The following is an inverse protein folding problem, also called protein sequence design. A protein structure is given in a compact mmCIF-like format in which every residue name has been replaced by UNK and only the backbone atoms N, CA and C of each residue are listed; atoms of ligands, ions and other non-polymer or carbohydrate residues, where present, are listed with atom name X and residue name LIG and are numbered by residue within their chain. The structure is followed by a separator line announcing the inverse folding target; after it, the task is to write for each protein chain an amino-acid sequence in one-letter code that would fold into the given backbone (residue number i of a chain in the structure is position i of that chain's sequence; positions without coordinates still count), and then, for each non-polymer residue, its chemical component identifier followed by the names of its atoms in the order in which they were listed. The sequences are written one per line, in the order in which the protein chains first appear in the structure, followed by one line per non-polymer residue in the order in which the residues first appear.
data_IF_043726482025
#
_entry.id   IF_043726482025
#
_cell.length_a   1.000
_cell.length_b   1.000
_cell.length_c   1.000
_cell.angle_alpha   90.00
_cell.angle_beta   90.00
_cell.angle_gamma   90.00
#
_symmetry.space_group_name_H-M   'P 1'
#
loop_
_entity.id
_entity.type
_entity.pdbx_description
1 polymer ?
#
# COMPACT_ATOMS: atom_id res chain seq x y z
N UNK A 1 14.03 21.14 24.70
CA UNK A 1 13.58 19.64 24.97
C UNK A 1 13.97 19.08 24.13
N UNK A 2 14.63 17.80 23.93
CA UNK A 2 15.37 17.37 23.26
C UNK A 2 14.68 16.00 22.69
N UNK A 3 14.26 16.00 21.19
CA UNK A 3 13.67 14.96 20.95
C UNK A 3 14.47 13.60 21.33
N UNK A 4 15.72 13.55 21.42
CA UNK A 4 16.37 12.43 22.08
C UNK A 4 15.80 11.52 23.11
N UNK A 5 14.73 12.32 24.10
CA UNK A 5 14.42 11.85 24.81
C UNK A 5 13.13 11.07 25.38
N UNK A 6 12.73 11.51 23.86
CA UNK A 6 11.18 11.03 23.68
C UNK A 6 11.04 9.22 23.71
N UNK A 7 11.05 8.72 24.00
CA UNK A 7 11.39 6.92 24.19
C UNK A 7 10.04 6.64 23.97
N UNK A 8 9.39 6.87 23.85
CA UNK A 8 8.25 6.52 23.41
C UNK A 8 6.83 7.23 22.24
N UNK A 9 7.84 8.19 21.78
CA UNK A 9 7.47 8.25 20.59
C UNK A 9 7.30 7.65 19.32
N UNK A 10 6.08 7.35 18.91
CA UNK A 10 5.50 6.12 17.99
C UNK A 10 5.71 6.76 16.78
N UNK A 11 5.36 8.05 16.42
CA UNK A 11 5.58 8.52 14.82
C UNK A 11 6.23 9.71 14.60
N UNK A 12 7.06 9.73 14.11
CA UNK A 12 7.98 10.68 13.96
C UNK A 12 8.29 11.13 12.28
N UNK A 13 7.24 12.60 12.06
CA UNK A 13 7.23 12.99 10.60
C UNK A 13 7.91 13.84 10.53
N UNK A 14 8.83 14.42 9.41
CA UNK A 14 9.74 15.66 9.21
C UNK A 14 9.78 15.61 7.85
N UNK A 15 8.74 14.81 7.23
CA UNK A 15 8.55 15.34 5.61
C UNK A 15 8.70 16.66 4.96
N UNK A 16 8.62 16.65 3.77
CA UNK A 16 8.50 18.11 3.11
C UNK A 16 8.95 19.28 3.54
N UNK A 17 9.92 19.26 4.02
CA UNK A 17 11.01 20.15 4.49
C UNK A 17 11.89 20.68 3.82
N UNK A 18 12.77 20.97 4.28
CA UNK A 18 14.76 21.52 3.85
C UNK A 18 15.64 21.62 4.89
N UNK A 19 15.54 20.37 5.55
CA UNK A 19 16.37 19.55 6.05
C UNK A 19 17.45 19.40 5.55
N UNK A 20 18.78 19.50 6.19
CA UNK A 20 20.44 19.25 5.48
C UNK A 20 21.03 18.26 6.91
N UNK A 21 21.93 18.44 6.20
CA UNK A 21 23.37 17.26 6.88
C UNK A 21 22.58 15.56 7.08
N UNK A 22 22.95 15.24 8.27
CA UNK A 22 22.73 13.36 8.00
C UNK A 22 21.45 13.08 8.94
N UNK A 23 21.24 11.81 8.87
CA UNK A 23 20.45 11.15 10.05
C UNK A 23 20.70 10.93 11.55
N UNK A 24 20.88 11.44 12.16
CA UNK A 24 21.00 11.57 13.71
C UNK A 24 21.22 9.21 13.92
N UNK A 25 22.34 9.03 14.29
CA UNK A 25 22.64 7.82 15.13
C UNK A 25 21.09 7.79 16.06
N UNK A 26 20.80 8.53 16.81
CA UNK A 26 20.43 8.04 18.18
C UNK A 26 18.65 8.27 18.09
N UNK A 27 18.12 8.57 16.88
CA UNK A 27 16.67 8.07 16.56
C UNK A 27 16.63 6.49 16.32
N UNK A 28 17.91 5.95 15.79
CA UNK A 28 17.91 4.44 16.19
C UNK A 28 18.14 3.95 17.74
N UNK A 29 18.97 4.73 18.29
CA UNK A 29 19.44 4.84 19.82
C UNK A 29 18.21 4.57 20.99
N UNK A 30 17.54 5.59 20.66
CA UNK A 30 16.84 5.88 21.83
C UNK A 30 15.20 5.84 21.60
N UNK A 31 14.63 6.28 20.79
CA UNK A 31 12.97 6.10 19.42
C UNK A 31 12.98 4.64 19.93
N UNK A 32 13.04 3.43 20.32
CA UNK A 32 13.06 2.10 20.98
C UNK A 32 11.26 1.93 20.55
N UNK A 33 10.47 2.68 20.74
CA UNK A 33 8.76 2.52 20.35
C UNK A 33 8.39 2.93 18.98
N UNK A 34 9.10 3.33 17.66
CA UNK A 34 9.15 4.09 16.98
C UNK A 34 8.61 3.20 15.74
N UNK A 35 7.29 3.77 15.46
CA UNK A 35 6.34 2.44 14.24
C UNK A 35 6.80 3.39 13.06
N UNK A 36 6.16 4.25 12.69
CA UNK A 36 6.84 5.47 11.61
C UNK A 36 7.59 6.36 11.76
N UNK A 37 8.56 6.48 10.71
CA UNK A 37 9.60 7.40 10.47
C UNK A 37 9.51 7.62 9.24
N UNK A 38 9.16 9.21 9.26
CA UNK A 38 9.25 9.54 7.58
C UNK A 38 9.80 10.80 7.59
N UNK A 39 10.93 11.03 6.95
CA UNK A 39 11.69 12.37 6.71
C UNK A 39 12.07 12.36 5.24
N UNK A 40 10.77 11.98 4.29
CA UNK A 40 11.11 12.56 2.59
C UNK A 40 10.78 13.77 2.28
N UNK A 41 11.36 13.72 1.08
CA UNK A 41 11.32 15.36 0.47
C UNK A 41 11.65 16.19 1.37
N UNK A 42 13.09 15.78 1.65
CA UNK A 42 14.31 16.96 2.24
C UNK A 42 15.79 16.92 1.59
N UNK A 43 16.60 17.67 2.17
CA UNK A 43 18.01 17.92 1.45
C UNK A 43 19.16 16.87 2.35
N UNK A 44 18.49 15.88 3.17
CA UNK A 44 19.48 14.70 3.76
C UNK A 44 20.18 14.13 2.80
N UNK A 45 21.75 14.37 3.35
CA UNK A 45 22.47 13.61 2.71
C UNK A 45 23.27 12.36 3.50
N UNK A 46 24.67 11.74 3.25
CA UNK A 46 25.40 10.45 3.56
C UNK A 46 24.77 9.32 3.97
N UNK A 47 25.09 8.73 4.54
CA UNK A 47 24.99 6.85 4.59
C UNK A 47 23.24 7.06 5.63
N UNK A 48 22.52 5.88 5.54
CA UNK A 48 21.48 5.13 6.32
C UNK A 48 22.52 4.45 7.55
N UNK A 49 22.17 6.02 8.53
CA UNK A 49 23.17 5.40 10.34
C UNK A 49 22.51 3.62 10.56
N UNK A 50 23.57 2.71 10.88
CA UNK A 50 23.20 1.68 11.00
C UNK A 50 22.59 1.37 12.33
N UNK A 51 22.20 2.09 13.16
CA UNK A 51 21.26 1.97 14.50
C UNK A 51 19.96 2.33 14.10
N UNK A 52 19.91 2.38 12.92
CA UNK A 52 17.58 2.33 12.25
C UNK A 52 17.92 0.76 12.36
N UNK A 53 18.56 -0.26 12.66
CA UNK A 53 18.53 -1.82 12.51
C UNK A 53 17.74 -2.28 13.64
N UNK A 54 17.96 -1.05 14.85
CA UNK A 54 17.31 -1.63 16.06
C UNK A 54 15.64 -1.27 15.94
N UNK A 55 15.44 -0.60 15.44
CA UNK A 55 13.69 -0.13 15.85
C UNK A 55 12.90 -1.26 14.89
N UNK A 56 13.01 -1.99 16.12
CA UNK A 56 12.57 -3.72 15.69
C UNK A 56 10.92 -3.20 15.75
N UNK A 57 10.34 -1.93 16.02
CA UNK A 57 8.80 -1.67 16.20
C UNK A 57 8.54 -1.31 14.86
N UNK A 58 9.52 -0.55 14.07
CA UNK A 58 9.12 -0.19 12.82
C UNK A 58 8.24 -0.57 12.00
N UNK A 59 7.70 -0.04 11.39
CA UNK A 59 6.17 -0.42 9.96
C UNK A 59 6.33 0.39 8.81
N UNK A 60 6.63 1.71 9.35
CA UNK A 60 7.12 2.43 7.77
C UNK A 60 8.15 3.19 8.25
N UNK A 61 9.13 2.77 6.94
CA UNK A 61 10.35 3.75 6.73
C UNK A 61 10.41 4.70 5.66
N UNK A 62 9.87 6.09 5.71
CA UNK A 62 10.36 6.55 4.53
C UNK A 62 11.29 7.45 4.50
N UNK A 63 12.31 7.23 3.55
CA UNK A 63 13.79 8.51 3.70
C UNK A 63 13.31 8.68 2.02
N UNK A 64 12.51 8.93 0.88
CA UNK A 64 12.83 9.45 -0.09
C UNK A 64 12.92 10.43 -0.44
N UNK A 65 13.48 10.92 -1.73
CA UNK A 65 13.88 12.26 -1.90
C UNK A 65 14.16 13.17 -1.22
N UNK A 66 15.42 12.20 -1.09
CA UNK A 66 16.77 12.79 -0.54
C UNK A 66 18.27 12.81 -0.86
N UNK A 67 19.08 13.14 -0.68
CA UNK A 67 20.13 13.20 -0.76
C UNK A 67 21.61 12.03 -0.69
N UNK A 68 20.43 10.96 0.21
CA UNK A 68 21.31 9.66 0.64
C UNK A 68 22.44 8.83 0.15
N UNK A 69 23.10 8.96 0.52
CA UNK A 69 24.24 7.79 -0.31
C UNK A 69 24.39 6.37 0.49
N UNK A 70 25.46 5.65 -0.50
CA UNK A 70 25.78 4.29 0.02
C UNK A 70 25.02 3.10 0.03
N UNK A 71 25.29 2.01 1.05
CA UNK A 71 24.26 1.47 0.37
C UNK A 71 22.95 0.82 1.34
N UNK A 72 22.18 0.30 1.10
CA UNK A 72 20.99 -0.23 1.89
C UNK A 72 21.56 -1.36 3.03
N UNK A 73 21.03 -0.89 3.62
CA UNK A 73 21.82 -1.63 5.59
C UNK A 73 21.11 -2.97 5.58
N UNK A 74 22.10 -4.57 5.17
CA UNK A 74 21.27 -5.80 5.36
C UNK A 74 20.47 -6.14 6.49
N UNK A 75 20.84 -5.03 7.86
CA UNK A 75 20.25 -5.64 8.81
C UNK A 75 18.31 -4.72 8.85
N UNK A 76 18.21 -4.41 7.75
CA UNK A 76 16.89 -4.10 7.58
C UNK A 76 15.83 -5.06 7.57
N UNK A 77 16.42 -6.13 7.21
CA UNK A 77 15.59 -7.67 6.92
C UNK A 77 15.20 -8.10 8.35
N UNK A 78 15.73 -7.30 9.67
CA UNK A 78 15.48 -7.51 11.27
C UNK A 78 14.53 -6.74 11.95
N UNK A 79 13.93 -5.66 10.70
CA UNK A 79 12.51 -5.16 11.45
C UNK A 79 10.90 -5.69 12.02
N UNK A 80 11.36 -6.38 13.11
CA UNK A 80 10.63 -7.42 13.70
C UNK A 80 9.31 -7.44 13.37
N UNK A 81 8.61 -6.06 13.58
CA UNK A 81 7.11 -5.99 13.42
C UNK A 81 6.58 -6.35 11.71
N UNK A 82 7.77 -6.14 10.87
CA UNK A 82 7.50 -6.33 9.27
C UNK A 82 7.50 -7.58 8.91
N UNK A 83 8.94 -8.44 9.59
CA UNK A 83 8.94 -9.94 9.34
C UNK A 83 8.32 -10.59 10.21
N UNK A 84 7.84 -10.13 11.08
CA UNK A 84 6.91 -11.78 11.42
C UNK A 84 5.87 -11.58 11.45
N UNK A 85 5.19 -9.90 10.32
CA UNK A 85 4.00 -9.51 10.22
C UNK A 85 3.23 -9.75 11.66
N UNK A 86 2.76 -8.96 12.62
CA UNK A 86 2.62 -9.22 13.84
C UNK A 86 0.74 -9.77 14.08
N UNK A 87 1.02 -10.64 13.89
CA UNK A 87 -0.25 -11.72 14.24
C UNK A 87 -0.63 -12.35 15.15
N UNK A 88 -0.69 -12.05 15.87
CA UNK A 88 -0.86 -11.84 17.30
C UNK A 88 -1.40 -10.44 17.98
N UNK A 89 -2.33 -10.01 18.98
CA UNK A 89 -3.05 -10.43 19.62
C UNK A 89 -3.39 -10.00 20.27
N UNK A 90 -5.38 -10.01 20.41
CA UNK A 90 -5.75 -9.10 21.40
C UNK A 90 -5.79 -7.45 21.38
N UNK A 91 -6.76 -6.85 20.41
CA UNK A 91 -7.14 -5.37 21.10
C UNK A 91 -7.69 -5.66 22.32
N UNK A 92 -6.73 -5.29 23.50
CA UNK A 92 -6.71 -4.67 24.95
C UNK A 92 -8.34 -4.12 24.63
N UNK A 93 -9.27 -4.79 24.57
CA UNK A 93 -11.00 -4.45 24.81
C UNK A 93 -10.89 -4.09 26.57
N UNK A 94 -10.13 -3.75 26.98
CA UNK A 94 -10.28 -3.08 28.04
C UNK A 94 -10.64 -1.63 28.26
N UNK A 95 -12.14 -1.72 27.87
CA UNK A 95 -13.22 -0.62 27.77
C UNK A 95 -14.09 -1.45 29.03
N UNK A 96 -13.87 -2.11 29.99
CA UNK A 96 -14.14 -1.90 31.52
C UNK A 96 -15.02 -1.07 32.04
N UNK A 97 -14.46 0.53 30.58
CA UNK A 97 -15.31 1.57 31.59
C UNK A 97 -16.72 2.22 30.59
N UNK A 98 -17.63 2.39 31.37
CA UNK A 98 -18.82 2.46 31.20
C UNK A 98 -19.60 2.82 30.18
N UNK A 99 -20.38 2.33 29.55
CA UNK A 99 -21.03 2.53 28.08
C UNK A 99 -21.11 4.15 27.39
N UNK A 100 -21.03 5.16 28.10
CA UNK A 100 -21.32 6.63 28.40
C UNK A 100 -20.02 7.25 28.21
N UNK A 101 -18.70 7.02 28.06
CA UNK A 101 -17.53 7.35 28.17
C UNK A 101 -16.49 7.20 26.76
N UNK A 102 -16.90 6.82 25.87
CA UNK A 102 -16.28 6.28 24.17
C UNK A 102 -16.03 7.47 23.40
N UNK A 103 -15.15 8.63 24.18
CA UNK A 103 -15.01 10.08 23.08
C UNK A 103 -13.69 10.73 23.69
N UNK A 104 -13.34 10.68 24.87
CA UNK A 104 -12.14 11.36 25.15
C UNK A 104 -10.66 10.54 25.40
N UNK A 105 -10.20 9.64 24.64
CA UNK A 105 -9.09 9.68 24.31
C UNK A 105 -8.78 10.88 22.91
N UNK A 106 -8.04 11.59 23.20
CA UNK A 106 -7.47 12.35 22.14
C UNK A 106 -7.37 11.42 21.00
N UNK A 107 -7.65 10.75 20.45
CA UNK A 107 -6.92 9.82 19.16
C UNK A 107 -6.38 11.22 18.54
N UNK A 108 -5.03 11.73 18.28
CA UNK A 108 -4.26 12.35 17.48
C UNK A 108 -4.80 11.30 16.32
N UNK A 109 -5.14 12.25 15.35
CA UNK A 109 -4.99 11.54 13.79
C UNK A 109 -3.90 11.59 13.34
N UNK A 110 -3.05 10.56 13.56
CA UNK A 110 -1.38 10.50 12.04
C UNK A 110 -2.43 10.50 11.11
N UNK A 111 -1.94 11.31 10.39
CA UNK A 111 -1.66 11.62 8.73
C UNK A 111 -0.33 11.53 8.39
N UNK A 112 -0.20 10.24 7.04
CA UNK A 112 1.06 10.32 6.75
C UNK A 112 0.95 9.77 5.10
N UNK A 113 1.35 10.80 4.30
CA UNK A 113 1.90 10.86 2.87
C UNK A 113 2.44 9.13 2.42
N UNK A 114 2.07 8.88 2.02
CA UNK A 114 2.87 7.48 1.84
C UNK A 114 2.42 7.33 0.21
N UNK A 115 3.80 7.02 -0.86
CA UNK A 115 3.55 6.75 -1.84
C UNK A 115 3.43 5.02 -2.38
N UNK A 116 2.40 4.91 -2.70
CA UNK A 116 2.26 3.11 -3.32
C UNK A 116 1.38 3.31 -3.86
N UNK A 117 1.39 1.94 -4.80
CA UNK A 117 0.69 1.66 -6.18
C UNK A 117 0.63 2.46 -6.90
N UNK A 118 1.85 3.50 -7.38
CA UNK A 118 1.95 4.78 -8.01
C UNK A 118 1.57 5.73 -7.65
N UNK A 119 1.02 6.09 -6.52
CA UNK A 119 -0.17 7.19 -6.09
C UNK A 119 0.84 7.67 -4.67
N UNK A 120 0.81 8.88 -4.32
CA UNK A 120 0.66 9.64 -3.13
C UNK A 120 -0.65 9.37 -2.46
N UNK A 121 -0.91 8.54 -1.26
CA UNK A 121 -2.01 8.57 -0.52
C UNK A 121 -1.87 9.03 1.03
N UNK A 122 -2.63 9.81 1.58
CA UNK A 122 -2.81 9.95 3.05
C UNK A 122 -3.42 9.05 3.45
N UNK A 123 -2.49 8.58 4.32
CA UNK A 123 -3.12 7.22 4.97
C UNK A 123 -3.50 8.25 7.28
N UNK A 124 -4.69 7.60 7.53
CA UNK A 124 -5.14 7.83 8.64
C UNK A 124 -5.24 7.05 9.72
N UNK A 125 -6.72 6.67 9.31
CA UNK A 125 -7.27 5.66 10.35
C UNK A 125 -6.54 4.00 10.11
N UNK A 126 -5.83 3.91 8.66
CA UNK A 126 -5.74 2.60 8.34
C UNK A 126 -4.10 2.62 8.33
N UNK A 127 -3.17 3.44 8.66
CA UNK A 127 -1.87 3.82 8.94
C UNK A 127 -0.83 2.25 10.11
N UNK A 128 -1.93 2.08 10.72
CA UNK A 128 -1.77 0.64 12.14
C UNK A 128 -1.76 -0.16 10.82
N UNK A 129 -2.47 -0.32 9.96
CA UNK A 129 -1.93 -1.90 9.45
C UNK A 129 -1.03 -1.89 7.66
N UNK A 130 -0.14 -0.63 7.35
CA UNK A 130 0.58 -0.22 6.59
C UNK A 130 2.35 -0.62 6.61
N UNK A 131 2.57 -1.56 6.37
CA UNK A 131 3.98 -1.92 6.70
C UNK A 131 4.23 -1.66 5.42
N UNK A 132 5.79 -0.79 4.79
CA UNK A 132 6.40 0.52 3.94
C UNK A 132 7.63 0.25 3.78
N UNK A 133 8.28 0.72 3.16
CA UNK A 133 9.99 0.82 3.27
C UNK A 133 9.54 1.81 1.74
N UNK A 134 10.45 2.84 1.66
CA UNK A 134 10.14 3.85 0.57
C UNK A 134 11.74 4.75 0.57
N UNK A 135 12.14 4.43 0.17
CA UNK A 135 13.81 4.80 0.05
C UNK A 135 14.12 5.71 -1.33
N UNK A 136 13.13 5.88 -2.51
CA UNK A 136 13.37 6.01 -4.00
C UNK A 136 13.97 7.31 -3.64
N UNK A 137 14.57 8.08 -4.92
CA UNK A 137 15.06 9.38 -5.02
C UNK A 137 16.12 9.78 -4.21
N UNK A 138 16.82 8.82 -4.27
CA UNK A 138 18.67 9.47 -3.68
C UNK A 138 19.42 8.79 -4.46
N UNK A 139 20.73 8.68 -3.72
CA UNK A 139 21.85 8.38 -4.94
C UNK A 139 22.38 6.69 -4.20
N UNK A 140 21.42 5.55 -3.51
CA UNK A 140 22.16 4.68 -2.76
C UNK A 140 23.03 3.91 -4.10
N UNK A 141 23.74 3.16 -3.73
CA UNK A 141 24.43 2.16 -4.33
C UNK A 141 24.67 0.84 -3.93
N UNK A 142 24.63 -0.07 -4.71
CA UNK A 142 25.53 -1.16 -4.57
C UNK A 142 24.04 -2.22 -4.87
N UNK A 143 24.11 -4.01 -4.45
CA UNK A 143 23.21 -4.54 -4.04
C UNK A 143 22.14 -4.54 -3.80
N UNK A 144 20.32 -4.69 -3.89
CA UNK A 144 19.56 -4.92 -2.83
C UNK A 144 19.61 -6.11 -2.00
N UNK A 145 20.14 -5.57 -0.84
CA UNK A 145 20.46 -6.55 0.32
C UNK A 145 19.40 -8.19 0.24
N UNK A 146 19.99 -9.16 0.46
CA UNK A 146 19.32 -10.28 0.02
C UNK A 146 18.04 -10.37 1.58
N UNK A 147 18.78 -9.92 2.89
CA UNK A 147 17.49 -9.84 4.06
C UNK A 147 16.53 -8.91 3.92
N UNK A 148 16.60 -8.13 2.77
CA UNK A 148 15.09 -7.48 2.89
C UNK A 148 14.39 -8.13 2.59
N UNK A 149 14.54 -9.56 2.16
CA UNK A 149 13.23 -10.35 1.69
C UNK A 149 12.67 -11.58 2.84
N UNK A 150 13.39 -10.92 4.25
CA UNK A 150 12.99 -11.71 5.51
C UNK A 150 11.85 -10.70 5.66
N UNK A 151 11.10 -10.12 5.34
CA UNK A 151 10.16 -8.75 5.80
C UNK A 151 8.75 -9.07 4.81
N UNK A 152 8.03 -10.46 5.53
CA UNK A 152 7.31 -11.19 4.62
C UNK A 152 5.82 -10.58 4.54
N UNK A 153 5.68 -9.46 5.79
CA UNK A 153 5.00 -8.64 5.96
C UNK A 153 5.07 -7.74 5.13
N UNK A 154 5.76 -6.99 4.80
CA UNK A 154 6.39 -6.01 4.04
C UNK A 154 5.20 -6.06 2.39
N UNK A 155 4.40 -4.78 2.52
CA UNK A 155 3.32 -4.63 1.36
C UNK A 155 3.91 -3.30 0.40
N UNK A 156 5.24 -2.54 0.80
CA UNK A 156 5.02 -1.28 -0.36
C UNK A 156 7.09 -1.25 0.15
N UNK A 157 7.43 -1.75 -1.51
CA UNK A 157 8.95 -1.44 -1.24
C UNK A 157 9.05 -0.82 -2.76
N UNK A 158 9.58 0.51 -2.23
CA UNK A 158 9.74 1.41 -3.25
C UNK A 158 11.87 1.68 -3.09
N UNK A 159 12.37 1.84 -4.10
CA UNK A 159 13.80 1.65 -4.04
C UNK A 159 14.22 2.53 -5.90
N UNK A 160 12.60 3.18 -6.35
CA UNK A 160 13.06 3.57 -7.56
C UNK A 160 14.00 4.56 -7.60
N UNK A 161 14.53 5.40 -8.69
CA UNK A 161 15.56 6.94 -8.66
C UNK A 161 16.40 6.34 -7.83
N UNK A 162 17.76 5.34 -7.94
CA UNK A 162 18.69 4.83 -7.16
C UNK A 162 19.79 4.42 -8.27
N UNK A 163 21.36 4.35 -7.78
CA UNK A 163 22.29 4.15 -8.18
C UNK A 163 22.59 2.38 -7.98
N UNK A 164 20.92 1.63 -7.59
CA UNK A 164 21.23 0.08 -6.89
C UNK A 164 21.81 -0.26 -8.25
N UNK A 165 22.87 -1.34 -8.34
CA UNK A 165 23.25 -2.38 -9.44
C UNK A 165 23.13 -3.88 -8.78
N UNK A 166 23.87 -4.66 -9.29
CA UNK A 166 23.50 -6.37 -9.16
C UNK A 166 22.88 -7.05 -9.86
N UNK A 167 21.96 -7.54 -9.03
CA UNK A 167 20.28 -8.34 -9.12
C UNK A 167 19.53 -8.20 -8.48
N UNK A 168 18.30 -8.58 -8.83
CA UNK A 168 17.00 -8.64 -7.72
C UNK A 168 17.15 -9.85 -7.24
N UNK A 169 17.02 -9.84 -5.98
CA UNK A 169 17.16 -10.86 -4.91
C UNK A 169 16.68 -11.95 -5.30
N UNK A 170 17.12 -13.21 -5.53
CA UNK A 170 16.36 -14.73 -6.32
C UNK A 170 15.35 -14.98 -5.73
N UNK A 171 15.40 -14.75 -4.17
CA UNK A 171 14.36 -15.09 -3.18
C UNK A 171 13.07 -14.30 -2.60
N UNK A 172 12.82 -12.95 -3.92
CA UNK A 172 11.84 -11.89 -3.71
C UNK A 172 10.94 -12.33 -3.67
N UNK A 173 10.61 -13.75 -3.84
CA UNK A 173 8.85 -14.10 -3.44
C UNK A 173 8.68 -14.88 -2.04
N UNK A 174 9.75 -14.56 -1.29
CA UNK A 174 8.92 -14.65 0.52
C UNK A 174 8.76 -13.73 0.89
N UNK A 175 8.65 -12.15 -0.12
CA UNK A 175 7.70 -11.18 0.57
C UNK A 175 6.02 -11.54 0.43
N UNK A 176 5.95 -12.06 0.99
CA UNK A 176 4.52 -12.82 0.68
C UNK A 176 2.90 -12.18 0.43
N UNK A 177 3.45 -10.30 1.27
CA UNK A 177 2.62 -10.04 1.81
C UNK A 177 2.50 -8.59 0.35
N UNK A 178 3.53 -8.73 -0.24
CA UNK A 178 3.86 -7.39 -0.98
C UNK A 178 2.93 -7.02 -2.25
N UNK A 179 2.46 -5.86 -2.25
CA UNK A 179 1.10 -5.46 -2.80
C UNK A 179 1.83 -4.40 -4.20
N UNK A 180 2.97 -3.65 -3.82
CA UNK A 180 3.73 -2.92 -4.64
C UNK A 180 4.89 -2.74 -4.67
N UNK A 181 6.05 -2.68 -6.10
CA UNK A 181 7.19 -2.64 -6.19
C UNK A 181 7.31 -2.33 -6.96
N UNK A 182 8.26 -1.29 -6.61
CA UNK A 182 9.28 0.04 -7.85
C UNK A 182 10.78 -0.26 -7.18
N UNK A 183 10.94 -0.70 -8.39
CA UNK A 183 12.78 -0.39 -8.42
C UNK A 183 13.23 0.04 -9.70
N UNK A 184 12.43 0.62 -10.31
CA UNK A 184 12.65 1.48 -11.81
C UNK A 184 13.91 2.35 -11.21
N UNK A 185 13.53 2.95 -12.65
CA UNK A 185 15.04 4.39 -12.94
C UNK A 185 16.69 3.55 -11.90
N UNK A 186 17.11 2.57 -12.00
CA UNK A 186 18.46 2.35 -11.45
C UNK A 186 19.54 1.46 -12.19
N UNK A 187 20.64 0.71 -12.34
CA UNK A 187 21.47 0.08 -12.69
C UNK A 187 21.43 -1.71 -11.90
N UNK A 188 20.53 -1.66 -12.28
CA UNK A 188 20.22 -3.95 -11.90
C UNK A 188 20.46 -4.31 -13.06
N UNK A 189 20.70 -5.51 -12.91
CA UNK A 189 21.29 -6.24 -14.18
C UNK A 189 20.86 -8.01 -13.91
N UNK A 190 20.94 -8.71 -15.34
CA UNK A 190 20.54 -9.90 -15.39
C UNK A 190 19.16 -10.27 -15.34
N UNK A 191 18.88 -11.69 -15.01
CA UNK A 191 17.12 -12.03 -15.74
C UNK A 191 16.60 -11.68 -14.25
N UNK A 192 15.09 -11.19 -14.38
CA UNK A 192 13.97 -10.98 -13.05
C UNK A 192 14.03 -12.98 -12.57
N UNK A 193 14.10 -12.53 -11.53
CA UNK A 193 13.75 -14.26 -10.48
C UNK A 193 12.73 -14.68 -10.97
N UNK A 194 12.79 -15.86 -11.15
CA UNK A 194 11.19 -16.61 -11.33
C UNK A 194 10.28 -16.87 -10.36
N UNK A 195 10.72 -16.58 -8.73
CA UNK A 195 10.22 -16.31 -7.54
C UNK A 195 9.50 -15.43 -7.47
N UNK A 196 9.47 -14.34 -8.49
CA UNK A 196 8.16 -12.87 -8.41
C UNK A 196 6.92 -13.40 -8.78
N UNK A 197 6.92 -14.84 -9.16
CA UNK A 197 5.86 -15.02 -9.62
C UNK A 197 4.67 -15.87 -8.46
N UNK A 198 5.50 -15.97 -7.31
CA UNK A 198 5.26 -16.34 -5.56
C UNK A 198 4.33 -14.83 -5.50
N UNK A 199 4.75 -13.78 -5.73
CA UNK A 199 4.29 -12.73 -5.22
C UNK A 199 2.67 -12.79 -5.68
N UNK A 200 1.52 -13.41 -4.70
CA UNK A 200 0.64 -13.07 -5.29
C UNK A 200 -0.38 -12.03 -4.75
N UNK A 201 -0.08 -10.76 -4.47
CA UNK A 201 -0.73 -9.86 -3.48
C UNK A 201 -0.15 -8.90 -4.43
N UNK A 202 0.87 -8.56 -5.57
CA UNK A 202 1.42 -7.73 -5.96
C UNK A 202 0.39 -7.10 -7.32
N UNK A 203 0.07 -6.01 -6.80
CA UNK A 203 -1.16 -5.67 -7.73
C UNK A 203 -0.04 -4.43 -8.61
N UNK A 204 1.30 -3.42 -8.08
CA UNK A 204 1.73 -2.83 -8.70
C UNK A 204 3.34 -3.16 -9.11
N UNK A 205 3.97 -3.03 -10.71
CA UNK A 205 5.31 -3.70 -10.58
C UNK A 205 5.93 -2.57 -11.31
N UNK A 206 7.21 -2.06 -10.84
CA UNK A 206 7.60 -1.34 -12.17
C UNK A 206 9.05 -1.24 -11.68
N UNK A 207 9.55 -2.01 -13.29
CA UNK A 207 11.08 -2.66 -13.34
C UNK A 207 11.60 -1.28 -14.54
N UNK A 208 11.18 -0.57 -14.86
CA UNK A 208 11.44 -0.02 -16.29
C UNK A 208 13.13 0.44 -15.97
N UNK A 209 13.70 1.04 -17.09
CA UNK A 209 14.82 1.32 -16.97
C UNK A 209 16.00 1.26 -16.49
N UNK A 210 16.16 0.26 -16.35
CA UNK A 210 17.26 -0.53 -15.92
C UNK A 210 18.49 -1.70 -16.86
N UNK A 211 19.30 -2.30 -16.16
CA UNK A 211 20.07 -3.30 -17.74
C UNK A 211 19.06 -4.69 -17.22
N UNK A 212 18.25 -4.98 -16.81
CA UNK A 212 17.83 -6.52 -16.67
C UNK A 212 17.88 -6.81 -18.26
N UNK A 213 17.45 -8.29 -18.44
CA UNK A 213 18.01 -9.17 -19.42
C UNK A 213 17.04 -10.60 -19.55
N UNK A 214 16.54 -11.16 -20.24
CA UNK A 214 15.86 -12.54 -20.17
C UNK A 214 14.70 -12.47 -20.50
N UNK A 215 14.05 -14.17 -20.45
CA UNK A 215 12.53 -13.90 -20.29
C UNK A 215 11.85 -13.51 -19.00
N UNK A 216 11.10 -12.48 -19.52
CA UNK A 216 9.64 -11.92 -18.25
C UNK A 216 9.08 -13.71 -17.67
N UNK A 217 9.22 -13.33 -16.23
CA UNK A 217 8.42 -15.22 -15.44
C UNK A 217 7.36 -14.68 -15.95
N UNK A 218 6.84 -16.50 -16.14
CA UNK A 218 5.19 -16.75 -16.02
C UNK A 218 5.10 -16.84 -14.47
N UNK A 219 3.79 -16.09 -13.98
CA UNK A 219 3.39 -16.68 -12.69
C UNK A 219 1.44 -15.46 -12.99
N UNK A 220 1.06 -16.31 -12.22
CA UNK A 220 -0.57 -16.10 -12.36
C UNK A 220 -0.91 -14.41 -11.88
N UNK A 221 -0.45 -13.83 -11.33
CA UNK A 221 -0.35 -12.62 -10.84
C UNK A 221 -0.06 -11.49 -11.52
N UNK A 222 1.70 -11.91 -12.12
CA UNK A 222 2.71 -11.27 -13.08
C UNK A 222 1.91 -10.97 -14.63
N UNK A 223 0.89 -12.32 -14.69
CA UNK A 223 0.56 -12.18 -16.43
C UNK A 223 -0.56 -11.42 -15.81
N UNK A 224 -1.62 -10.53 -14.94
CA UNK A 224 -2.14 -9.50 -15.23
C UNK A 224 -1.77 -8.72 -15.58
N UNK A 225 -0.15 -7.96 -14.89
CA UNK A 225 0.52 -7.07 -15.11
C UNK A 225 1.10 -6.87 -16.49
N UNK A 226 0.40 -6.40 -17.21
CA UNK A 226 0.39 -6.75 -18.85
C UNK A 226 0.77 -5.32 -19.62
N UNK A 227 1.16 -4.27 -18.80
CA UNK A 227 1.61 -3.05 -19.04
C UNK A 227 3.11 -3.14 -19.62
N UNK A 228 3.60 -2.54 -21.03
CA UNK A 228 4.41 -2.57 -21.65
C UNK A 228 5.74 -1.39 -20.75
N UNK A 229 5.22 -0.19 -20.13
CA UNK A 229 5.67 0.39 -19.41
C UNK A 229 6.54 0.20 -17.92
N UNK A 230 5.88 -0.72 -17.52
CA UNK A 230 6.75 -1.52 -16.71
C UNK A 230 7.97 -1.96 -16.93
N UNK A 231 8.35 -2.53 -17.79
CA UNK A 231 9.63 -3.12 -18.28
C UNK A 231 10.50 -2.56 -19.33
N UNK A 232 9.77 -1.11 -19.95
CA UNK A 232 10.66 -0.13 -20.65
C UNK A 232 11.90 0.31 -19.85
N UNK A 233 12.68 0.29 -21.04
CA UNK A 233 14.30 1.03 -20.80
C UNK A 233 15.44 -0.10 -20.36
N UNK A 234 14.65 -1.67 -20.41
CA UNK A 234 15.61 -2.62 -20.48
C UNK A 234 15.49 -3.42 -22.07
N UNK A 235 16.66 -3.71 -22.73
CA UNK A 235 16.78 -3.79 -23.60
C UNK A 235 16.92 -5.35 -24.05
N UNK A 236 17.21 -5.87 -23.17
CA UNK A 236 17.28 -7.39 -23.19
C UNK A 236 16.35 -8.28 -22.70
N UNK A 237 15.46 -7.67 -22.15
CA UNK A 237 14.14 -8.37 -21.93
C UNK A 237 13.26 -9.03 -22.63
N UNK A 238 12.59 -10.00 -22.89
CA UNK A 238 11.36 -10.65 -23.82
C UNK A 238 10.87 -11.49 -23.21
N UNK A 239 9.59 -11.53 -24.03
CA UNK A 239 8.29 -12.04 -23.82
C UNK A 239 7.48 -11.22 -23.25
N UNK A 240 5.74 -11.81 -23.59
CA UNK A 240 4.71 -11.07 -23.30
C UNK A 240 5.62 -10.50 -21.35
N UNK A 241 4.61 -9.19 -21.75
CA UNK A 241 3.76 -8.43 -22.24
C UNK A 241 4.90 -7.61 -23.91
N UNK A 242 6.12 -7.91 -23.59
CA UNK A 242 6.72 -7.54 -24.71
C UNK A 242 7.46 -8.44 -26.07
N UNK A 243 8.11 -8.00 -26.45
CA UNK A 243 8.13 -9.16 -27.83
C UNK A 243 8.73 -10.27 -27.67
N UNK A 244 8.26 -11.48 -28.36
CA UNK A 244 8.56 -12.39 -28.14
C UNK A 244 10.50 -12.72 -28.57
N UNK A 245 10.87 -14.15 -27.46
CA UNK A 245 12.19 -14.23 -27.66
C UNK A 245 12.83 -14.62 -29.14
N UNK A 246 14.10 -14.22 -29.25
CA UNK A 246 14.38 -14.70 -30.52
C UNK A 246 14.54 -16.37 -30.82
N UNK A 247 14.70 -17.18 -29.39
CA UNK A 247 15.24 -18.43 -29.62
C UNK A 247 13.75 -19.15 -29.70
N UNK A 248 12.46 -18.29 -29.70
CA UNK A 248 10.74 -18.67 -30.26
C UNK A 248 10.68 -19.55 -31.98
N UNK A 249 12.32 -18.78 -32.47
CA UNK A 249 12.35 -19.04 -33.98
C UNK A 249 12.45 -20.19 -34.54
N UNK A 250 13.28 -21.29 -33.81
CA UNK A 250 14.00 -22.49 -34.42
C UNK A 250 13.07 -23.85 -33.46
N UNK A 251 12.12 -23.83 -33.06
CA UNK A 251 11.29 -24.94 -32.38
C UNK A 251 9.97 -24.95 -33.63
N UNK A 252 9.71 -25.50 -34.84
CA UNK A 252 8.92 -25.73 -35.49
C UNK A 252 8.99 -27.51 -35.70
N UNK A 253 7.95 -27.89 -35.08
CA UNK A 253 7.19 -28.93 -35.52
C UNK A 253 6.12 -28.97 -36.65
N UNK A 254 6.33 -28.68 -37.64
CA UNK A 254 5.09 -28.86 -38.51
C UNK A 254 4.19 -30.07 -38.01
N UNK A 255 2.92 -29.44 -38.21
CA UNK A 255 1.63 -29.90 -38.14
C UNK A 255 0.59 -30.54 -37.23
N UNK A 256 -0.17 -29.63 -36.84
CA UNK A 256 -1.39 -29.87 -37.26
C UNK A 256 -2.45 -28.40 -36.56
N UNK A 257 -3.07 -27.81 -37.54
CA UNK A 257 -4.33 -27.12 -37.55
C UNK A 257 -5.55 -27.97 -37.29
N UNK A 258 -5.74 -27.00 -35.80
CA UNK A 258 -7.24 -27.36 -35.22
C UNK A 258 -7.48 -25.67 -35.08
N UNK A 259 -8.20 -25.26 -36.16
CA UNK A 259 -9.04 -24.16 -35.66
C UNK A 259 -9.81 -24.35 -34.54
N UNK A 260 -9.35 -23.37 -33.05
CA UNK A 260 -10.02 -23.45 -32.24
C UNK A 260 -10.20 -21.37 -32.38
N UNK A 261 -11.22 -21.05 -32.76
CA UNK A 261 -11.52 -19.64 -32.15
C UNK A 261 -11.62 -19.82 -30.72
N UNK A 262 -10.85 -19.21 -29.54
CA UNK A 262 -10.66 -18.92 -28.25
C UNK A 262 -11.87 -18.18 -27.88
N UNK A 263 -13.12 -18.05 -28.20
CA UNK A 263 -14.10 -17.13 -27.19
C UNK A 263 -14.32 -18.05 -26.38
N UNK A 264 -13.46 -17.03 -25.50
CA UNK A 264 -12.62 -17.45 -23.61
C UNK A 264 -14.58 -16.11 -23.33
N UNK A 265 -15.14 -16.99 -22.49
CA UNK A 265 -16.58 -16.70 -21.87
C UNK A 265 -17.33 -15.85 -22.07
N UNK A 266 -17.81 -15.25 -22.67
CA UNK A 266 -19.49 -14.58 -22.20
C UNK A 266 -19.97 -14.78 -21.48
N UNK A 267 -20.16 -16.62 -21.63
CA UNK A 267 -21.09 -17.58 -20.70
C UNK A 267 -21.04 -17.54 -19.27
N UNK A 268 -19.65 -17.69 -18.83
CA UNK A 268 -19.42 -17.50 -17.15
C UNK A 268 -20.15 -16.10 -16.41
N UNK A 269 -19.46 -15.04 -16.99
CA UNK A 269 -19.80 -13.77 -16.90
C UNK A 269 -21.11 -13.75 -16.81
N UNK A 270 -21.83 -14.10 -17.64
CA UNK A 270 -23.78 -14.46 -17.69
C UNK A 270 -24.15 -14.78 -16.49
N UNK A 271 -23.23 -16.51 -16.35
CA UNK A 271 -24.22 -17.14 -15.37
C UNK A 271 -23.69 -16.34 -13.83
N UNK A 272 -22.61 -15.83 -13.85
CA UNK A 272 -22.03 -15.17 -12.60
C UNK A 272 -23.63 -13.99 -12.40
N UNK A 273 -23.68 -13.17 -12.94
CA UNK A 273 -24.80 -11.84 -13.00
C UNK A 273 -26.05 -12.26 -12.74
N UNK A 274 -26.52 -13.88 -13.59
CA UNK A 274 -27.79 -14.41 -13.02
C UNK A 274 -28.16 -14.50 -11.82
N UNK A 275 -26.91 -15.03 -11.08
CA UNK A 275 -26.81 -15.71 -9.82
C UNK A 275 -27.18 -14.72 -8.91
N UNK A 276 -26.63 -13.51 -9.70
CA UNK A 276 -26.53 -12.60 -8.42
C UNK A 276 -27.84 -11.52 -8.01
N UNK A 277 -28.06 -11.70 -9.45
CA UNK A 277 -29.81 -10.83 -10.03
C UNK A 277 -30.69 -11.75 -9.14
N UNK A 278 -30.51 -13.37 -9.29
CA UNK A 278 -31.60 -14.12 -8.59
C UNK A 278 -31.73 -13.80 -7.14
N UNK A 279 -30.02 -13.94 -6.41
CA UNK A 279 -30.09 -13.45 -4.98
C UNK A 279 -30.13 -12.32 -4.34
N UNK A 280 -30.27 -11.14 -5.22
CA UNK A 280 -30.90 -10.23 -4.58
C UNK A 280 -32.33 -9.97 -4.82
N UNK A 281 -33.12 -10.96 -5.97
CA UNK A 281 -34.70 -10.93 -5.80
C UNK A 281 -34.77 -12.16 -4.89
N UNK A 282 -33.80 -12.76 -4.49
CA UNK A 282 -34.69 -14.03 -3.31
C UNK A 282 -34.36 -13.19 -2.12
N UNK A 283 -33.09 -12.57 -1.77
CA UNK A 283 -33.21 -11.98 -0.29
C UNK A 283 -34.52 -10.90 0.13
N UNK A 284 -34.57 -9.88 -1.02
CA UNK A 284 -35.40 -8.95 -1.12
C UNK A 284 -36.97 -9.47 -0.95
N UNK A 285 -37.06 -10.09 -1.79
CA UNK A 285 -38.58 -11.20 -1.22
C UNK A 285 -38.70 -11.35 0.65
N UNK A 286 -37.69 -12.14 0.37
CA UNK A 286 -37.71 -12.99 1.64
C UNK A 286 -37.83 -12.12 3.31
N UNK A 287 -37.10 -10.94 3.09
CA UNK A 287 -37.31 -9.20 3.72
C UNK A 287 -38.74 -8.93 3.98
N UNK A 288 -39.70 -8.84 2.55
CA UNK A 288 -40.76 -8.47 2.43
C UNK A 288 -41.61 -9.67 2.61
N UNK A 289 -41.50 -10.56 2.96
CA UNK A 289 -42.59 -11.96 2.90
C UNK A 289 -42.47 -11.83 4.78
N UNK A 290 -41.09 -11.39 5.58
CA UNK A 290 -41.20 -11.50 6.82
C UNK A 290 -42.08 -10.26 7.39
N UNK A 291 -41.74 -9.53 6.83
CA UNK A 291 -42.52 -7.92 6.91
C UNK A 291 -43.97 -7.63 6.88
N UNK A 292 -44.60 -9.16 5.93
CA UNK A 292 -45.81 -9.08 5.51
C UNK A 292 -46.60 -9.73 6.67
N UNK A 293 -45.92 -11.59 7.32
CA UNK A 293 -46.51 -12.58 8.00
C UNK A 293 -45.85 -11.62 9.31
N UNK A 294 -45.34 -10.96 9.79
CA UNK A 294 -45.17 -10.73 11.42
C UNK A 294 -44.95 -9.40 11.34
N UNK A 295 -46.40 -8.75 12.05
CA UNK A 295 -46.36 -7.54 12.87
C UNK A 295 -45.75 -6.71 13.64
N UNK A 296 -44.94 -7.46 14.26
CA UNK A 296 -43.71 -6.70 15.25
C UNK A 296 -42.70 -6.55 14.53
N UNK A 297 -42.07 -7.37 13.64
CA UNK A 297 -40.96 -6.95 12.93
C UNK A 297 -41.62 -5.79 12.32
N UNK A 298 -42.79 -5.34 11.23
CA UNK A 298 -42.86 -4.91 10.70
C UNK A 298 -43.41 -3.46 11.38
N UNK A 299 -43.45 -3.03 12.68
CA UNK A 299 -43.59 -1.96 13.64
C UNK A 299 -41.96 -1.84 13.75
N UNK A 300 -41.30 -2.54 14.22
CA UNK A 300 -39.68 -2.36 14.84
C UNK A 300 -38.83 -1.86 12.98
N UNK A 301 -39.27 -2.72 12.18
CA UNK A 301 -38.60 -1.78 10.68
C UNK A 301 -39.11 -0.49 10.20
N UNK A 302 -40.03 -0.27 10.77
CA UNK A 302 -40.49 0.90 10.05
C UNK A 302 -40.65 2.70 11.15
N UNK A 303 -40.42 1.67 12.01
CA UNK A 303 -39.99 2.51 13.41
C UNK A 303 -38.20 2.42 13.75
N UNK A 304 -37.36 2.20 12.85
CA UNK A 304 -35.95 2.28 12.41
C UNK A 304 -35.96 3.26 11.42
N UNK A 305 -36.84 2.91 10.13
CA UNK A 305 -36.81 3.97 9.36
C UNK A 305 -37.33 5.53 9.38
N UNK A 306 -38.10 5.61 10.47
CA UNK A 306 -38.85 6.83 10.76
C UNK A 306 -38.22 7.64 11.66
N UNK A 307 -37.05 6.80 12.72
CA UNK A 307 -35.98 7.64 13.26
C UNK A 307 -35.01 7.72 12.17
N UNK A 308 -34.57 6.81 11.38
CA UNK A 308 -33.66 7.67 10.75
C UNK A 308 -33.76 8.42 9.97
N UNK A 309 -34.61 8.72 9.26
CA UNK A 309 -35.67 10.00 8.19
C UNK A 309 -35.53 11.12 9.43
N UNK A 310 -36.26 10.99 10.50
CA UNK A 310 -36.42 12.04 10.76
C UNK A 310 -34.91 12.32 11.56
N UNK A 311 -33.95 11.88 11.93
CA UNK A 311 -32.47 12.09 11.82
C UNK A 311 -31.70 12.94 10.79
N UNK A 312 -31.97 12.53 9.42
CA UNK A 312 -31.63 13.05 8.17
C UNK A 312 -32.23 14.61 8.12
N UNK A 313 -33.46 14.40 8.48
CA UNK A 313 -34.30 15.72 8.44
C UNK A 313 -34.26 16.55 9.69
N UNK A 314 -33.98 16.60 10.50
CA UNK A 314 -33.46 17.76 11.57
C UNK A 314 -31.63 17.96 10.86
N UNK A 315 -30.83 16.81 10.67
CA UNK A 315 -29.44 17.10 10.01
C UNK A 315 -29.48 18.41 9.15
N UNK A 316 -30.67 17.73 8.22
CA UNK A 316 -30.72 19.05 7.17
C UNK A 316 -31.04 20.14 6.79
N UNK A 317 -32.08 20.19 8.08
CA UNK A 317 -32.89 21.43 8.56
C UNK A 317 -31.80 22.09 9.45
N UNK A 318 -31.20 21.47 10.27
CA UNK A 318 -29.79 22.68 10.78
C UNK A 318 -28.75 23.07 9.76
N UNK A 319 -28.40 22.65 8.95
CA UNK A 319 -27.33 22.50 7.99
C UNK A 319 -28.03 24.23 6.83
N UNK A 320 -29.73 23.49 6.47
CA UNK A 320 -29.93 24.70 5.70
C UNK A 320 -30.12 26.18 6.69
N UNK A 321 -30.71 25.97 7.63
CA UNK A 321 -30.42 27.36 8.84
C UNK A 321 -29.34 27.56 9.00
N UNK A 322 -27.74 27.16 9.31
CA UNK A 322 -26.27 27.60 9.29
C UNK A 322 -25.97 28.56 7.92
N UNK A 323 -26.28 27.40 6.77
CA UNK A 323 -26.43 28.31 4.99
C UNK A 323 -27.03 29.33 5.54
N UNK A 324 -28.23 29.51 5.97
CA UNK A 324 -29.09 30.76 5.69
C UNK A 324 -28.45 32.38 6.30
N UNK A 325 -27.94 31.49 7.66
CA UNK A 325 -27.46 32.45 8.96
C UNK A 325 -26.47 33.28 7.91
N UNK A 326 -25.25 32.12 7.81
CA UNK A 326 -23.83 32.44 6.94
C UNK A 326 -24.43 33.73 5.40
N UNK A 327 -25.35 33.64 4.91
CA UNK A 327 -25.68 34.53 3.83
C UNK A 327 -26.57 35.20 4.49
N UNK A 328 -27.16 35.77 5.52
CA UNK A 328 -27.43 36.72 6.06
C UNK A 328 -26.35 37.42 6.36
N UNK A 329 -25.32 37.09 7.15
CA UNK A 329 -24.21 37.94 7.41
C UNK A 329 -23.34 38.36 6.47
N UNK A 330 -23.23 37.53 5.50
CA UNK A 330 -22.25 38.27 4.42
C UNK A 330 -22.99 39.08 3.49
N UNK A 331 -24.33 39.15 3.83
CA UNK A 331 -25.19 40.35 3.19
C UNK A 331 -25.20 41.68 4.24
N UNK A 332 -25.13 41.41 5.21
CA UNK A 332 -24.84 42.68 6.07
C UNK A 332 -22.99 43.08 6.14
N UNK A 333 -22.38 42.47 5.77
CA UNK A 333 -20.56 42.47 5.98
C UNK A 333 -20.29 43.18 4.25
N UNK A 334 -21.37 42.88 3.43
CA UNK A 334 -21.36 43.69 2.30
C UNK A 334 -22.03 45.02 1.89
N UNK A 335 -22.64 45.58 2.69
CA UNK A 335 -23.82 46.64 3.03
C UNK A 335 -23.06 48.01 3.71
N UNK A 336 -22.03 47.57 4.48
CA UNK A 336 -21.10 48.21 5.23
C UNK A 336 -19.90 49.11 4.60
#
# INVERSE_FOLDING_TARGET
MSLRNLESLETLDFSMNSFDGFIPSWIGESLSSLKVLSIHSNKLEGEIPLQLCYLGSLRILNLANNMMTGTIPNCFGNFTAIAMHEQKGHWDYYTNAEPYMGFIRASYGENVQVYVKGVELEYSRTLRFLYSIDLSGNNFVGEIPQELMNLSGLQNLNLSTNKLDGHIPWNIGKLSSLESLDLSENELSGSIPSSISDLNFLSHLNLSFNHLSGRIPKGNQIQTLDDKSIYIGNDGLCGPPLNNCSDDADVLPKGHEKGGTTRKDDSEMVWFYGGMGMGFAAGFVGVCSILYFNDSWRCAWFGLVDRVCNKLWVTIAIKANQVKRKFLRNKLEGNA
#
